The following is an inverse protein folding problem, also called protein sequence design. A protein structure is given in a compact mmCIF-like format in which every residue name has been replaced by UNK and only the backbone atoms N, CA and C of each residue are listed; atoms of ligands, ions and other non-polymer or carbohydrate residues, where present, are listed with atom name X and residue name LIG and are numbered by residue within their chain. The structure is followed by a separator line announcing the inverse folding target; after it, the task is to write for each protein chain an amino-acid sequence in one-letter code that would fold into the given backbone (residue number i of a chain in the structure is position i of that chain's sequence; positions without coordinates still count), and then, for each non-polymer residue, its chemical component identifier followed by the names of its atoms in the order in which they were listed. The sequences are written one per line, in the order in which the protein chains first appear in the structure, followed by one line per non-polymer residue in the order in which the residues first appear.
data_IF_542694367581
#
_entry.id   IF_542694367581
#
_cell.length_a   1.000
_cell.length_b   1.000
_cell.length_c   1.000
_cell.angle_alpha   90.00
_cell.angle_beta   90.00
_cell.angle_gamma   90.00
#
_symmetry.space_group_name_H-M   'P 1'
#
loop_
_entity.id
_entity.type
_entity.pdbx_description
1 polymer ?
#
# COMPACT_ATOMS: atom_id res chain seq x y z
N UNK A 1 12.27 0.69 -24.12
CA UNK A 1 11.72 1.95 -23.52
C UNK A 1 11.57 2.51 -24.82
N UNK A 2 10.01 2.54 -24.71
CA UNK A 2 9.69 3.90 -25.69
C UNK A 2 9.11 5.51 -25.03
N UNK A 3 10.28 6.34 -24.95
CA UNK A 3 10.40 7.74 -24.37
C UNK A 3 9.19 8.61 -25.46
N UNK A 4 8.25 9.42 -24.70
CA UNK A 4 7.51 10.12 -25.97
C UNK A 4 8.01 11.61 -25.88
N UNK A 5 8.73 11.90 -26.35
CA UNK A 5 9.19 13.11 -27.16
C UNK A 5 7.80 14.30 -27.72
N UNK A 6 8.40 15.35 -27.15
CA UNK A 6 7.18 16.35 -28.63
C UNK A 6 8.10 17.39 -28.57
N UNK A 7 7.40 18.10 -29.54
CA UNK A 7 8.49 18.81 -30.04
C UNK A 7 7.48 20.27 -30.25
N UNK A 8 8.76 21.55 -29.77
CA UNK A 8 7.95 22.64 -29.51
C UNK A 8 7.98 23.58 -30.88
N UNK A 9 7.98 23.38 -32.09
CA UNK A 9 7.82 23.87 -33.29
C UNK A 9 6.53 23.19 -34.13
N UNK A 10 5.70 22.07 -33.31
CA UNK A 10 4.47 21.87 -33.52
C UNK A 10 3.53 22.25 -33.28
N UNK A 11 2.40 23.20 -33.88
CA UNK A 11 1.38 23.59 -33.31
C UNK A 11 0.53 23.25 -32.21
N UNK A 12 -0.03 21.77 -32.20
CA UNK A 12 -0.44 21.31 -31.12
C UNK A 12 0.67 21.01 -29.75
N UNK A 13 2.09 21.58 -29.31
CA UNK A 13 2.88 21.24 -28.41
C UNK A 13 2.02 21.36 -27.29
N UNK A 14 1.05 22.73 -27.22
CA UNK A 14 1.15 23.25 -25.82
C UNK A 14 0.00 22.12 -25.05
N UNK A 15 -1.10 21.63 -26.16
CA UNK A 15 -2.27 20.97 -25.58
C UNK A 15 -1.50 19.44 -25.26
N UNK A 16 -0.60 18.79 -26.27
CA UNK A 16 0.38 17.66 -25.86
C UNK A 16 0.98 17.84 -24.78
N UNK A 17 1.46 18.74 -24.94
CA UNK A 17 2.44 18.87 -22.66
C UNK A 17 1.32 18.70 -22.27
N UNK A 18 0.40 19.38 -22.18
CA UNK A 18 -0.36 19.59 -20.70
C UNK A 18 -1.34 18.17 -20.86
N UNK A 19 -1.65 17.46 -21.88
CA UNK A 19 -2.29 15.93 -21.60
C UNK A 19 -0.96 15.32 -21.22
N UNK A 20 0.48 15.34 -21.10
CA UNK A 20 1.23 14.44 -20.73
C UNK A 20 1.63 14.94 -19.25
N UNK A 21 1.66 16.47 -18.90
CA UNK A 21 1.74 16.68 -17.19
C UNK A 21 0.37 16.54 -16.45
N UNK A 22 -1.01 16.28 -16.85
CA UNK A 22 -1.92 15.50 -16.53
C UNK A 22 -1.47 14.61 -15.62
N UNK A 23 -1.63 14.72 -14.57
CA UNK A 23 -1.78 13.01 -13.88
C UNK A 23 -3.24 12.32 -13.77
N UNK A 24 -3.22 11.18 -14.66
CA UNK A 24 -3.96 10.45 -14.60
C UNK A 24 -4.54 10.12 -13.12
N UNK A 25 -5.57 11.01 -12.73
CA UNK A 25 -6.06 10.86 -11.17
C UNK A 25 -7.19 9.66 -11.87
N UNK A 26 -6.82 8.27 -12.06
CA UNK A 26 -8.14 7.59 -12.37
C UNK A 26 -8.79 6.82 -11.08
N UNK A 27 -9.75 7.63 -10.89
CA UNK A 27 -10.73 6.86 -9.85
C UNK A 27 -11.29 5.80 -10.15
N UNK A 28 -11.06 5.07 -9.87
CA UNK A 28 -12.04 3.54 -9.81
C UNK A 28 -12.66 3.00 -9.06
N UNK A 29 -14.12 3.38 -9.31
CA UNK A 29 -15.51 3.51 -8.67
C UNK A 29 -15.28 2.10 -8.16
N UNK A 30 -15.02 0.88 -9.11
CA UNK A 30 -14.93 -0.35 -8.21
C UNK A 30 -13.71 -0.52 -6.82
N UNK A 31 -12.49 0.42 -6.94
CA UNK A 31 -11.86 0.30 -5.59
C UNK A 31 -12.50 0.95 -4.85
N UNK A 32 -13.36 2.08 -4.76
CA UNK A 32 -13.92 3.04 -3.61
C UNK A 32 -14.92 1.93 -3.51
N UNK A 33 -15.94 1.07 -4.17
CA UNK A 33 -17.19 0.07 -3.59
C UNK A 33 -16.20 -0.96 -2.76
N UNK A 34 -15.39 -1.45 -3.32
CA UNK A 34 -14.90 -2.41 -2.65
C UNK A 34 -14.61 -1.95 -1.25
N UNK A 35 -13.80 -1.17 -0.96
CA UNK A 35 -13.53 -0.77 0.14
C UNK A 35 -14.43 -0.45 1.19
N UNK A 36 -15.34 0.40 0.37
CA UNK A 36 -16.57 1.34 1.33
C UNK A 36 -16.90 -0.64 1.79
N UNK A 37 -17.31 -2.03 1.25
CA UNK A 37 -17.99 -3.24 1.80
C UNK A 37 -16.87 -3.64 2.74
N UNK A 38 -15.71 -3.36 2.45
CA UNK A 38 -14.84 -3.40 3.52
C UNK A 38 -15.01 -2.88 5.15
N UNK A 39 -14.95 -1.73 4.81
CA UNK A 39 -15.25 -1.01 6.38
C UNK A 39 -16.78 -1.15 7.14
N UNK A 40 -18.27 -1.46 5.72
CA UNK A 40 -19.11 -1.69 6.36
C UNK A 40 -18.57 -3.07 7.12
N UNK A 41 -18.66 -4.40 6.62
CA UNK A 41 -17.96 -5.07 7.00
C UNK A 41 -17.18 -5.26 8.48
N UNK A 42 -16.38 -4.64 8.84
CA UNK A 42 -15.53 -4.63 9.41
C UNK A 42 -16.42 -3.80 10.82
N UNK A 43 -17.38 -2.47 10.16
CA UNK A 43 -18.08 -1.76 11.30
C UNK A 43 -19.32 -2.53 12.11
N UNK A 44 -19.79 -3.31 10.88
CA UNK A 44 -20.62 -4.41 11.73
C UNK A 44 -20.06 -5.64 12.31
N UNK A 45 -19.07 -6.69 12.41
CA UNK A 45 -18.59 -7.95 12.57
C UNK A 45 -17.10 -7.86 13.12
N UNK A 46 -16.59 -6.29 13.59
CA UNK A 46 -15.23 -5.72 13.98
C UNK A 46 -14.40 -6.89 13.77
N UNK A 47 -13.46 -7.45 15.08
CA UNK A 47 -12.54 -8.48 14.90
C UNK A 47 -12.76 -10.12 13.82
N UNK A 48 -14.26 -9.97 13.90
CA UNK A 48 -14.53 -11.49 13.04
C UNK A 48 -14.06 -11.05 11.74
N UNK A 49 -14.47 -9.80 11.15
CA UNK A 49 -14.04 -9.08 9.77
C UNK A 49 -12.82 -8.97 9.02
N UNK A 50 -12.06 -8.65 11.04
CA UNK A 50 -10.72 -8.23 10.55
C UNK A 50 -9.95 -9.58 10.17
N UNK A 51 -10.23 -10.48 11.15
CA UNK A 51 -9.51 -12.23 10.70
C UNK A 51 -9.87 -12.46 9.50
N UNK A 52 -11.53 -12.25 9.08
CA UNK A 52 -11.07 -12.84 7.40
C UNK A 52 -11.02 -12.37 6.51
N UNK A 53 -10.58 -11.04 7.06
CA UNK A 53 -9.98 -9.96 5.42
C UNK A 53 -8.67 -10.54 5.70
N UNK A 54 -7.87 -10.72 6.70
CA UNK A 54 -6.31 -11.09 7.03
C UNK A 54 -6.42 -12.23 6.79
N UNK A 55 -6.94 -13.24 6.62
CA UNK A 55 -7.08 -14.46 5.54
C UNK A 55 -7.04 -14.47 4.29
N UNK A 56 -8.25 -13.57 3.97
CA UNK A 56 -8.73 -13.22 1.93
C UNK A 56 -7.00 -12.78 1.61
N UNK A 57 -6.65 -11.68 1.96
CA UNK A 57 -5.61 -11.03 1.23
C UNK A 57 -4.19 -10.95 1.62
N UNK A 58 -4.18 -10.93 3.29
CA UNK A 58 -2.26 -11.12 3.64
C UNK A 58 -2.32 -13.38 3.86
N UNK A 59 -3.47 -13.95 3.55
CA UNK A 59 -2.67 -15.57 3.07
C UNK A 59 -2.73 -15.54 5.00
N UNK A 60 -2.68 -15.16 5.87
CA UNK A 60 -2.69 -15.15 7.69
C UNK A 60 -3.81 -15.47 8.34
N UNK A 61 -3.76 -16.73 9.30
CA UNK A 61 -5.11 -17.27 9.52
C UNK A 61 -4.11 -16.86 11.43
N UNK A 62 -5.31 -15.92 11.70
CA UNK A 62 -5.09 -15.71 13.42
C UNK A 62 -6.70 -16.66 13.94
N UNK A 63 -6.62 -17.22 14.89
CA UNK A 63 -7.39 -17.55 15.98
C UNK A 63 -8.31 -16.03 16.33
N UNK A 64 -7.37 -15.63 17.07
CA UNK A 64 -8.06 -14.25 17.34
C UNK A 64 -7.22 -12.95 17.39
N UNK A 65 -7.76 -11.75 17.35
CA UNK A 65 -7.21 -10.39 16.80
C UNK A 65 -6.18 -10.54 17.65
N UNK A 66 -5.58 -11.00 18.99
CA UNK A 66 -4.38 -10.75 19.77
C UNK A 66 -3.45 -11.16 19.26
N UNK A 67 -3.50 -11.89 18.32
CA UNK A 67 -2.68 -13.29 17.85
C UNK A 67 -1.89 -12.58 16.68
N UNK A 68 -2.51 -10.86 15.84
CA UNK A 68 -1.96 -10.07 15.11
C UNK A 68 -0.88 -9.01 16.07
N UNK A 69 -1.08 -9.14 17.09
CA UNK A 69 0.01 -7.97 18.03
C UNK A 69 1.59 -8.65 17.95
N UNK A 70 2.64 -7.88 17.10
CA UNK A 70 4.19 -8.67 16.98
C UNK A 70 4.66 -8.19 18.77
N UNK A 71 4.84 -9.04 19.13
CA UNK A 71 5.60 -8.97 21.06
C UNK A 71 6.77 -8.46 20.85
N UNK A 72 7.23 -8.17 21.98
CA UNK A 72 8.65 -7.39 22.10
C UNK A 72 9.69 -8.37 21.89
N UNK A 73 9.75 -10.14 22.12
CA UNK A 73 10.35 -10.95 21.73
C UNK A 73 10.68 -10.84 20.31
N UNK A 74 9.16 -11.25 19.65
CA UNK A 74 9.61 -11.19 17.99
C UNK A 74 10.46 -9.90 17.48
N UNK A 75 10.12 -8.98 18.06
CA UNK A 75 11.15 -7.74 17.70
C UNK A 75 12.43 -7.85 17.83
N UNK A 76 12.83 -7.97 19.55
CA UNK A 76 14.01 -8.48 19.56
C UNK A 76 15.18 -10.02 18.94
N UNK A 77 13.92 -10.39 18.31
CA UNK A 77 14.56 -11.10 17.46
C UNK A 77 14.78 -11.01 16.18
N UNK A 78 13.55 -9.76 15.74
CA UNK A 78 14.17 -9.07 14.53
C UNK A 78 15.72 -8.63 14.54
N UNK A 79 15.75 -7.97 15.07
CA UNK A 79 17.20 -7.29 15.89
C UNK A 79 18.10 -8.17 16.12
N UNK A 80 18.09 -9.21 15.97
CA UNK A 80 19.45 -9.94 15.96
C UNK A 80 19.64 -10.83 14.93
N UNK A 81 19.07 -10.53 13.78
CA UNK A 81 18.91 -10.88 12.11
C UNK A 81 19.51 -9.70 10.97
N UNK A 82 19.30 -8.78 11.76
CA UNK A 82 19.69 -7.36 10.95
C UNK A 82 21.31 -6.96 11.31
N UNK A 83 21.69 -7.12 10.09
CA UNK A 83 23.02 -6.75 9.71
C UNK A 83 23.76 -5.13 10.97
N UNK A 84 24.66 -5.64 11.58
CA UNK A 84 25.33 -3.98 12.54
C UNK A 84 24.85 -2.95 11.37
N UNK A 85 25.44 -3.06 10.43
CA UNK A 85 25.80 -1.89 9.17
C UNK A 85 24.36 -1.39 8.83
N UNK A 86 23.58 -2.39 8.77
CA UNK A 86 22.30 -1.13 8.18
C UNK A 86 21.43 -1.42 9.53
N UNK A 87 21.60 -1.72 10.30
CA UNK A 87 21.24 -1.22 12.05
C UNK A 87 21.87 0.19 12.51
N UNK A 88 22.90 0.41 12.08
CA UNK A 88 23.44 1.63 11.93
C UNK A 88 22.84 2.96 11.08
N UNK A 89 22.54 2.59 10.13
CA UNK A 89 22.01 3.68 9.11
C UNK A 89 20.63 3.90 9.46
N UNK A 90 19.53 2.90 9.57
CA UNK A 90 18.48 2.73 10.28
C UNK A 90 18.80 4.27 11.17
N UNK A 91 19.35 4.21 12.37
CA UNK A 91 19.24 4.73 13.57
C UNK A 91 20.20 6.25 13.43
N UNK A 92 20.42 6.48 12.25
CA UNK A 92 21.05 8.01 11.65
C UNK A 92 20.00 9.08 10.92
N UNK A 93 18.73 8.24 10.91
CA UNK A 93 17.79 9.48 10.63
C UNK A 93 17.52 10.42 11.41
#
# INVERSE_FOLDING_TARGET
MKIKTLDISKTNFNKDLNEYLKIKVENSKAIETSVSLILEDIKKNKDKALIKLSKRFDKTVYKSTSESGVSKAEIAKAYSHISKQTLTSLKKQ
#
